data_IF_954255568078
#
_entry.id   IF_954255568078
#
_cell.length_a   1.000
_cell.length_b   1.000
_cell.length_c   1.000
_cell.angle_alpha   90.00
_cell.angle_beta   90.00
_cell.angle_gamma   90.00
#
_symmetry.space_group_name_H-M   'P 1'
#
loop_
_entity.id
_entity.type
_entity.pdbx_description
1 polymer ?
#
# COMPACT_ATOMS: atom_id res chain seq x y z
N UNK A 1 -11.16 5.14 2.96
CA UNK A 1 -10.74 5.16 4.42
C UNK A 1 -10.14 6.29 4.74
N UNK A 2 -9.89 6.97 5.42
CA UNK A 2 -9.05 7.88 5.11
C UNK A 2 -7.48 7.48 5.66
N UNK A 3 -6.61 8.29 6.03
CA UNK A 3 -4.99 8.28 6.22
C UNK A 3 -4.76 7.11 7.15
N UNK A 4 -5.23 7.55 8.09
CA UNK A 4 -4.69 6.16 9.10
C UNK A 4 -5.14 4.38 8.55
N UNK A 5 -6.66 4.51 8.23
CA UNK A 5 -6.86 3.22 7.63
C UNK A 5 -6.23 2.36 6.57
N UNK A 6 -5.66 3.71 5.61
CA UNK A 6 -4.78 3.04 4.64
C UNK A 6 -3.42 2.77 4.72
N UNK A 7 -2.89 3.71 5.55
CA UNK A 7 -1.34 3.38 6.59
C UNK A 7 -1.69 1.46 6.97
N UNK A 8 -2.70 1.49 7.72
CA UNK A 8 -2.77 0.66 8.66
C UNK A 8 -3.19 -0.54 7.46
N UNK A 9 -3.92 -0.28 6.66
CA UNK A 9 -4.04 -1.73 5.07
C UNK A 9 -2.93 -1.98 4.50
N UNK A 10 -2.08 -0.96 4.22
CA UNK A 10 -1.15 -0.96 3.74
C UNK A 10 0.66 -1.71 4.43
N UNK A 11 0.81 -1.23 6.08
CA UNK A 11 1.85 -2.22 6.63
C UNK A 11 1.17 -3.25 7.19
N UNK A 12 -0.33 -3.72 6.90
CA UNK A 12 -0.52 -5.03 7.51
C UNK A 12 -0.15 -6.07 6.33
N UNK A 13 -0.71 -5.84 4.81
CA UNK A 13 -0.48 -6.39 3.86
C UNK A 13 1.66 -6.32 3.64
N UNK A 14 1.76 -5.36 3.84
CA UNK A 14 3.35 -5.36 4.10
C UNK A 14 4.66 -6.41 4.63
N UNK A 15 3.91 -6.60 6.06
CA UNK A 15 4.36 -6.92 7.13
C UNK A 15 5.37 -8.43 6.48
N UNK A 16 4.82 -9.23 6.51
CA UNK A 16 5.08 -10.53 5.82
C UNK A 16 6.35 -10.00 4.59
N UNK A 17 6.10 -8.80 3.99
CA UNK A 17 7.50 -9.41 3.21
C UNK A 17 8.37 -8.74 3.61
N UNK A 18 8.23 -7.45 4.51
CA UNK A 18 9.39 -7.29 5.18
C UNK A 18 10.08 -7.74 5.79
N UNK A 19 9.12 -9.02 6.59
CA UNK A 19 9.66 -9.86 7.25
C UNK A 19 10.81 -11.25 6.52
N UNK A 20 10.00 -11.11 5.64
CA UNK A 20 10.76 -12.33 4.44
C UNK A 20 12.20 -11.33 4.33
N UNK A 21 12.21 -10.20 3.68
CA UNK A 21 13.18 -9.12 3.49
C UNK A 21 14.28 -9.43 4.40
N UNK A 22 13.61 -9.31 6.24
CA UNK A 22 14.24 -9.03 7.14
C UNK A 22 15.58 -10.60 7.18
N UNK A 23 14.49 -11.62 7.34
CA UNK A 23 15.48 -12.95 7.21
C UNK A 23 16.42 -13.45 6.28
N UNK A 24 16.07 -12.80 4.78
CA UNK A 24 16.65 -13.56 3.54
C UNK A 24 17.53 -12.46 2.81
N UNK A 25 17.67 -11.37 3.30
CA UNK A 25 18.66 -10.35 2.54
C UNK A 25 19.06 -9.07 3.09
N UNK A 26 18.40 -8.00 3.85
CA UNK A 26 18.98 -6.77 4.36
C UNK A 26 17.47 -6.32 4.76
N UNK A 27 18.01 -5.80 6.50
CA UNK A 27 16.62 -5.46 7.22
C UNK A 27 16.61 -3.71 6.74
N UNK A 28 17.48 -3.15 6.40
CA UNK A 28 17.25 -1.98 5.49
C UNK A 28 16.33 -1.40 4.44
N UNK A 29 16.62 -2.66 3.49
CA UNK A 29 15.24 -3.19 2.63
C UNK A 29 13.81 -3.42 3.04
N UNK A 30 13.61 -3.91 3.98
CA UNK A 30 12.43 -4.06 4.75
C UNK A 30 12.31 -2.78 5.41
N UNK A 31 13.14 -2.20 6.11
CA UNK A 31 12.83 -0.60 6.56
C UNK A 31 12.28 -0.21 5.22
N UNK A 32 13.55 0.37 4.15
CA UNK A 32 12.95 0.90 2.96
C UNK A 32 11.18 0.39 2.30
N UNK A 33 11.20 -0.41 2.18
CA UNK A 33 9.73 -1.17 1.55
C UNK A 33 8.99 -0.28 2.56
N UNK A 34 8.79 -0.88 3.77
CA UNK A 34 7.75 0.11 4.74
C UNK A 34 7.67 1.49 4.59
N UNK A 35 9.00 2.02 4.84
CA UNK A 35 8.52 3.86 3.87
C UNK A 35 7.86 3.92 2.57
N UNK A 36 7.95 2.77 1.87
CA UNK A 36 7.62 3.21 0.00
C UNK A 36 5.80 2.66 0.71
N UNK A 37 5.80 1.81 1.20
CA UNK A 37 4.50 1.56 1.44
C UNK A 37 3.11 2.13 2.30
N UNK A 38 4.09 2.62 3.57
CA UNK A 38 3.58 3.81 4.09
C UNK A 38 3.14 5.28 3.35
N UNK A 39 4.41 5.75 1.99
CA UNK A 39 4.33 6.71 1.44
C UNK A 39 3.25 6.72 0.32
N UNK A 40 3.01 5.65 -0.43
CA UNK A 40 2.49 5.42 -1.24
C UNK A 40 0.62 5.19 -0.59
N UNK A 41 0.83 4.77 0.58
CA UNK A 41 -0.64 4.46 1.40
C UNK A 41 -2.10 4.95 0.91
N UNK A 42 -1.95 6.66 0.99
CA UNK A 42 -2.87 7.68 0.18
C UNK A 42 -2.21 8.37 -1.02
N UNK A 43 -1.73 7.99 -2.00
CA UNK A 43 -1.87 8.31 -3.57
C UNK A 43 -2.60 8.42 -4.01
N UNK A 44 -3.45 7.08 -4.14
CA UNK A 44 -4.80 7.21 -5.35
C UNK A 44 -5.63 8.59 -4.30
N UNK A 45 -5.59 8.96 -3.01
CA UNK A 45 -6.51 10.31 -2.70
C UNK A 45 -5.82 11.50 -2.89
N UNK A 46 -4.88 11.44 -3.40
CA UNK A 46 -4.63 12.63 -4.23
C UNK A 46 -5.33 13.70 -5.07
N UNK A 47 -6.13 12.45 -5.74
CA UNK A 47 -7.10 12.88 -6.42
C UNK A 47 -8.14 14.01 -6.30
N UNK A 48 -8.36 14.18 -4.89
CA UNK A 48 -9.18 14.89 -3.71
C UNK A 48 -8.66 16.55 -4.24
N UNK A 49 -7.22 16.48 -4.86
CA UNK A 49 -6.63 17.79 -4.95
C UNK A 49 -6.77 18.10 -6.18
N UNK A 50 -7.06 17.19 -7.40
CA UNK A 50 -7.36 17.91 -8.77
C UNK A 50 -8.64 17.43 -8.93
N UNK A 51 -8.87 17.83 -10.38
CA UNK A 51 -10.19 18.67 -10.93
C UNK A 51 -10.94 17.22 -12.00
N UNK A 52 -10.73 16.08 -11.21
CA UNK A 52 -11.34 14.79 -11.67
C UNK A 52 -12.59 14.34 -10.77
N UNK A 53 -12.73 13.19 -10.80
CA UNK A 53 -13.71 12.25 -10.26
C UNK A 53 -13.32 11.61 -9.25
N UNK A 54 -13.23 11.76 -7.35
CA UNK A 54 -13.07 11.14 -6.37
C UNK A 54 -12.88 9.34 -6.93
N UNK A 55 -12.18 8.64 -6.58
CA UNK A 55 -12.38 6.91 -7.03
C UNK A 55 -12.63 6.96 -8.63
N UNK A 56 -12.35 8.10 -9.17
CA UNK A 56 -12.32 7.50 -10.31
C UNK A 56 -11.36 6.87 -11.52
N UNK A 57 -10.12 6.98 -12.08
CA UNK A 57 -9.30 6.58 -12.44
C UNK A 57 -8.03 6.16 -11.24
N UNK A 58 -7.60 6.77 -10.61
CA UNK A 58 -6.40 6.82 -9.27
C UNK A 58 -7.57 5.12 -8.58
N UNK A 59 -8.46 4.70 -8.25
CA UNK A 59 -8.92 3.96 -7.69
C UNK A 59 -9.36 2.57 -8.40
N UNK A 60 -8.19 2.70 -9.54
CA UNK A 60 -8.14 1.22 -10.42
C UNK A 60 -6.89 0.00 -10.44
N UNK A 61 -7.24 -0.77 -10.66
CA UNK A 61 -6.64 -1.84 -10.80
C UNK A 61 -5.11 -1.37 -11.94
N UNK A 62 -5.53 -0.18 -12.95
CA UNK A 62 -4.54 0.20 -14.01
C UNK A 62 -3.68 1.13 -13.41
N UNK A 63 -4.65 2.06 -12.01
CA UNK A 63 -3.52 2.89 -11.40
C UNK A 63 -2.57 2.48 -10.60
N UNK A 64 -2.86 1.07 -9.88
CA UNK A 64 -1.78 0.31 -9.18
C UNK A 64 -0.75 -0.32 -9.79
N UNK A 65 -1.15 -1.06 -11.02
CA UNK A 65 0.03 -1.43 -12.19
C UNK A 65 0.64 -0.12 -12.38
N UNK A 66 0.18 1.13 -13.02
CA UNK A 66 0.97 1.98 -13.25
C UNK A 66 1.74 2.45 -12.25
N UNK A 67 1.20 2.80 -11.14
CA UNK A 67 2.03 3.29 -10.07
C UNK A 67 3.03 2.80 -9.52
N UNK A 68 2.71 1.43 -9.31
CA UNK A 68 3.97 0.25 -9.46
C UNK A 68 5.35 0.20 -9.98
N UNK A 69 4.51 0.48 -10.95
CA UNK A 69 6.01 0.26 -12.37
C UNK A 69 6.77 2.01 -12.57
N UNK A 70 5.88 2.69 -12.37
CA UNK A 70 6.73 4.11 -11.64
C UNK A 70 7.54 4.05 -10.67
N UNK A 71 6.91 3.81 -9.13
CA UNK A 71 7.61 3.71 -8.04
C UNK A 71 9.06 2.49 -8.19
N UNK A 72 8.96 1.66 -8.89
CA UNK A 72 9.62 0.51 -9.13
C UNK A 72 10.41 0.99 -10.07
N UNK A 73 10.40 1.70 -11.24
CA UNK A 73 11.43 2.30 -12.17
C UNK A 73 12.13 3.66 -11.18
N UNK A 74 11.39 4.58 -10.64
CA UNK A 74 12.45 5.25 -10.05
C UNK A 74 13.29 4.61 -9.29
N UNK A 75 13.13 3.93 -8.28
CA UNK A 75 13.72 3.45 -7.42
C UNK A 75 15.11 2.48 -7.91
N UNK A 76 14.79 2.28 -9.38
CA UNK A 76 15.78 1.41 -9.93
C UNK A 76 16.89 2.50 -10.34
N UNK A 77 16.35 3.07 -10.68
CA UNK A 77 17.26 4.58 -10.99
C UNK A 77 18.25 4.83 -10.00
N UNK A 78 17.59 5.42 -8.79
CA UNK A 78 18.11 5.61 -7.28
C UNK A 78 19.50 4.48 -7.20
N UNK A 79 18.73 3.19 -7.16
CA UNK A 79 19.79 2.27 -6.76
C UNK A 79 20.90 1.76 -7.72
N UNK A 80 20.70 2.62 -9.09
CA UNK A 80 21.67 1.99 -10.09
C UNK A 80 23.70 2.53 -9.16
N UNK A 81 23.64 3.92 -8.82
CA UNK A 81 24.66 4.28 -8.13
C UNK A 81 25.56 3.13 -7.37
N UNK A 82 24.80 2.81 -6.55
CA UNK A 82 24.82 1.40 -5.65
C UNK A 82 25.21 0.38 -6.11
N UNK A 83 24.51 -0.09 -7.50
CA UNK A 83 24.92 -1.80 -8.12
C UNK A 83 23.89 -2.02 -7.33
N UNK A 84 22.72 -1.80 -7.21
CA UNK A 84 21.50 -2.37 -6.76
C UNK A 84 20.08 -2.17 -7.25
N UNK A 85 20.56 -1.89 -8.36
CA UNK A 85 19.08 -1.33 -9.20
C UNK A 85 17.91 -2.40 -9.27
N UNK A 86 18.28 -3.89 -9.29
CA UNK A 86 17.27 -4.87 -9.40
C UNK A 86 16.92 -5.14 -8.05
N UNK A 87 17.24 -5.32 -7.09
CA UNK A 87 17.29 -5.40 -5.93
C UNK A 87 15.70 -3.85 -5.25
N UNK A 88 16.32 -2.64 -4.94
CA UNK A 88 16.26 -1.98 -5.46
C UNK A 88 14.76 -1.19 -5.67
N UNK A 89 14.78 -1.56 -7.02
CA UNK A 89 13.08 -1.66 -7.71
C UNK A 89 12.19 -2.60 -7.55
N UNK A 90 12.69 -4.02 -7.07
CA UNK A 90 11.79 -5.04 -7.18
C UNK A 90 11.30 -4.92 -5.41
N UNK A 91 12.45 -4.03 -4.11
CA UNK A 91 11.84 -3.76 -2.80
C UNK A 91 10.71 -2.58 -3.23
N UNK A 92 10.68 -1.64 -3.78
CA UNK A 92 9.90 -0.20 -3.82
C UNK A 92 8.78 -0.57 -4.57
N UNK A 93 9.01 -1.41 -6.19
CA UNK A 93 7.70 -2.00 -6.52
C UNK A 93 6.59 -2.82 -5.73
N UNK A 94 7.20 -3.92 -5.16
CA UNK A 94 6.79 -5.14 -4.33
C UNK A 94 5.81 -3.82 -3.27
N UNK A 95 6.22 -3.22 -2.17
CA UNK A 95 5.71 -2.32 -1.24
C UNK A 95 4.94 -1.59 -2.21
N UNK A 96 5.00 -0.95 -2.93
CA UNK A 96 3.94 0.02 -4.01
C UNK A 96 2.70 -0.98 -4.45
N UNK A 97 3.07 -2.12 -4.61
CA UNK A 97 1.77 -2.86 -5.31
C UNK A 97 0.90 -3.16 -4.01
N UNK A 98 1.88 -3.42 -3.07
CA UNK A 98 0.84 -3.88 -2.10
C UNK A 98 0.39 -2.68 -1.50
N UNK A 99 0.81 -2.02 -1.26
CA UNK A 99 0.02 -0.64 -0.60
C UNK A 99 -0.87 0.28 -1.67
N UNK A 100 -0.77 0.64 -2.71
CA UNK A 100 -2.02 0.91 -3.53
C UNK A 100 -2.97 -0.28 -3.88
N UNK A 101 -2.94 -1.63 -3.67
CA UNK A 101 -3.82 -2.71 -3.87
C UNK A 101 -4.73 -2.68 -2.45
N UNK A 102 -3.84 -2.47 -1.33
CA UNK A 102 -4.55 -2.61 0.26
C UNK A 102 -5.00 -1.31 0.85
N UNK A 103 -4.86 -0.30 -0.84
CA UNK A 103 -5.57 0.79 -0.32
C UNK A 103 -7.16 0.84 -0.69
N UNK A 104 -7.04 0.14 -2.53
CA UNK A 104 -8.68 -0.60 -3.08
C UNK A 104 -9.42 -1.17 -2.51
N UNK A 105 -8.67 -2.08 -1.54
CA UNK A 105 -9.13 -3.39 -0.84
C UNK A 105 -10.01 -2.43 0.43
N UNK A 106 -9.11 -1.74 0.94
CA UNK A 106 -9.73 -0.66 2.54
C UNK A 106 -10.54 0.36 1.79
N UNK A 107 -11.10 0.98 0.46
CA UNK A 107 -12.03 1.89 0.07
C UNK A 107 -13.14 0.82 -0.47
N UNK A 108 -12.69 -0.69 -0.86
CA UNK A 108 -13.93 -1.39 -0.96
C UNK A 108 -14.99 -1.85 0.40
N UNK A 109 -14.29 -1.43 1.22
CA UNK A 109 -14.46 -1.60 2.61
C UNK A 109 -15.85 -0.97 3.19
N UNK A 110 -15.72 0.29 2.90
CA UNK A 110 -16.61 1.71 2.64
C UNK A 110 -17.80 1.62 1.83
N UNK A 111 -18.91 1.93 2.06
CA UNK A 111 -20.06 2.32 1.08
C UNK A 111 -19.84 2.84 0.30
N UNK A 112 -19.38 4.18 -0.16
CA UNK A 112 -18.84 4.04 -1.70
C UNK A 112 -18.03 3.79 -2.51
N UNK A 113 -17.66 2.30 -2.19
CA UNK A 113 -16.75 1.51 -2.71
C UNK A 113 -15.82 1.91 -4.01
N UNK A 114 -15.64 1.05 -4.97
CA UNK A 114 -14.37 1.36 -5.93
C UNK A 114 -15.23 0.82 -7.08
N UNK A 115 -14.68 1.03 -8.50
CA UNK A 115 -14.51 0.63 -9.62
C UNK A 115 -13.54 -0.06 -9.72
N UNK A 116 -13.00 -0.90 -9.76
CA UNK A 116 -11.68 -1.40 -10.13
C UNK A 116 -11.65 -1.36 -11.26
N UNK A 117 -12.35 -2.05 -12.59
CA UNK A 117 -12.04 -1.91 -13.81
C UNK A 117 -12.39 -0.73 -14.56
N UNK A 118 -12.64 0.34 -14.16
CA UNK A 118 -12.69 2.05 -14.81
C UNK A 118 -11.40 1.99 -15.70
N UNK A 119 -11.48 2.40 -17.00
CA UNK A 119 -12.91 2.96 -17.65
C UNK A 119 -13.89 1.46 -18.91
N UNK A 120 -13.12 -0.04 -18.54
CA UNK A 120 -13.41 -0.78 -19.68
C UNK A 120 -14.87 -1.22 -18.14
N UNK A 121 -14.99 -1.38 -17.27
CA UNK A 121 -16.49 -1.82 -16.86
C UNK A 121 -16.76 -0.92 -15.43
N UNK A 122 -17.72 -0.66 -15.75
CA UNK A 122 -18.74 0.22 -14.37
C UNK A 122 -18.97 -0.61 -13.58
N UNK A 123 -18.72 -2.21 -13.45
CA UNK A 123 -18.70 -2.71 -12.20
C UNK A 123 -18.57 -1.85 -11.01
N UNK A 124 -19.30 -1.83 -10.40
CA UNK A 124 -19.12 -1.23 -8.67
C UNK A 124 -19.06 -2.70 -7.57
N UNK A 125 -17.79 -2.01 -6.84
CA UNK A 125 -17.36 -2.86 -5.80
C UNK A 125 -17.68 -2.31 -4.26
N UNK A 126 -18.66 -2.68 -3.15
CA UNK A 126 -18.58 -2.29 -1.76
C UNK A 126 -18.58 -3.04 -1.01
N UNK A 127 -18.18 -3.31 -0.09
CA UNK A 127 -18.91 -4.40 0.92
C UNK A 127 -19.87 -3.50 2.30
N UNK A 128 -19.99 -2.47 2.08
CA UNK A 128 -20.78 -1.56 3.18
C UNK A 128 -20.37 -1.48 4.84
N UNK A 129 -19.13 -2.04 4.83
CA UNK A 129 -19.27 -2.50 6.66
C UNK A 129 -19.31 -1.08 7.69
N UNK A 130 -18.70 -0.11 7.03
CA UNK A 130 -18.02 1.44 7.73
C UNK A 130 -17.60 2.66 7.19
N UNK A 131 -18.62 3.99 7.35
CA UNK A 131 -18.27 4.99 6.48
C UNK A 131 -16.28 4.98 6.47
N UNK A 132 -16.26 5.62 5.51
CA UNK A 132 -14.65 6.24 5.18
C UNK A 132 -14.31 7.31 6.36
N UNK A 133 -15.34 7.69 6.79
CA UNK A 133 -14.94 8.84 7.97
C UNK A 133 -14.77 8.80 9.65
N UNK A 134 -15.40 7.22 10.01
CA UNK A 134 -15.51 6.78 11.04
C UNK A 134 -14.03 6.45 11.98
N UNK A 135 -13.87 7.23 12.90
CA UNK A 135 -12.75 7.62 13.64
C UNK A 135 -11.93 6.16 14.09
N UNK A 136 -13.09 5.51 14.68
CA UNK A 136 -12.73 4.05 15.49
C UNK A 136 -12.26 3.09 14.23
N UNK A 137 -12.74 2.89 13.26
CA UNK A 137 -12.20 1.93 12.06
C UNK A 137 -10.41 2.25 11.83
N UNK A 138 -10.78 3.67 11.38
CA UNK A 138 -9.18 3.94 10.92
C UNK A 138 -8.33 3.71 11.72
N UNK A 139 -8.40 4.21 13.29
CA UNK A 139 -7.38 4.00 14.14
C UNK A 139 -7.73 2.49 14.60
N UNK A 140 -8.67 1.80 14.41
CA UNK A 140 -7.93 0.57 15.06
C UNK A 140 -7.62 -0.11 13.17
N UNK A 141 -7.71 -0.22 12.42
CA UNK A 141 -6.82 -0.55 10.94
C UNK A 141 -5.63 -0.26 11.08
N UNK A 142 -5.53 0.76 11.67
CA UNK A 142 -4.06 1.62 12.24
C UNK A 142 -3.24 0.59 13.05
N UNK A 143 -4.02 0.66 14.22
CA UNK A 143 -3.42 0.06 15.25
C UNK A 143 -3.15 -1.66 15.24
N UNK A 144 -4.09 -2.37 14.18
CA UNK A 144 -3.77 -3.86 14.03
C UNK A 144 -2.57 -3.97 12.51
N UNK A 145 -2.36 -3.00 11.50
CA UNK A 145 -1.87 -3.02 10.22
C UNK A 145 -0.27 -2.98 11.41
N UNK A 146 -0.51 -2.29 12.00
CA UNK A 146 1.42 -1.71 13.05
C UNK A 146 1.73 -3.01 13.98
N UNK A 147 0.92 -3.32 14.58
CA UNK A 147 0.78 -4.44 15.24
C UNK A 147 1.39 -5.30 14.42
N UNK A 148 0.49 -6.13 13.57
CA UNK A 148 0.72 -7.30 12.66
C UNK A 148 2.04 -7.44 11.98
N UNK A 149 2.42 -5.80 11.35
CA UNK A 149 3.57 -5.66 11.02
C UNK A 149 4.74 -5.92 12.29
N UNK A 150 4.87 -5.49 13.12
CA UNK A 150 6.07 -5.77 14.15
C UNK A 150 5.97 -6.95 14.52
N UNK A 151 4.78 -7.71 14.80
CA UNK A 151 4.84 -9.09 14.83
C UNK A 151 5.83 -9.67 13.78
N UNK A 152 5.36 -9.41 12.84
CA UNK A 152 5.63 -10.39 11.77
C UNK A 152 7.49 -9.92 11.67
N UNK A 153 7.74 -8.95 11.99
CA UNK A 153 9.04 -8.80 12.61
C UNK A 153 9.88 -9.20 13.98
N UNK A 154 9.04 -9.92 14.91
CA UNK A 154 9.54 -10.45 15.79
C UNK A 154 9.89 -11.55 15.35
N UNK A 155 9.01 -12.51 15.24
CA UNK A 155 9.20 -13.81 14.26
C UNK A 155 10.08 -13.65 13.38
N UNK A 156 10.24 -12.68 12.57
CA UNK A 156 11.32 -12.90 11.76
C UNK A 156 12.89 -12.94 12.31
N UNK A 157 13.12 -11.78 13.60
CA UNK A 157 14.01 -11.27 14.17
C UNK A 157 14.43 -12.65 15.55
N UNK A 158 13.75 -13.69 15.76
CA UNK A 158 13.61 -14.53 16.72
C UNK A 158 13.37 -14.04 18.15
N UNK A 159 13.02 -12.90 17.72
CA UNK A 159 12.18 -11.93 19.37
C UNK A 159 11.40 -12.94 20.16
N UNK A 160 11.58 -13.66 21.15
CA UNK A 160 10.12 -14.42 21.87
C UNK A 160 9.03 -13.18 21.64
#
# INVERSE_FOLDING_TARGET
>A
MYRWGHVGAALFVYGPVGAALSRGADPWLAAFGAAVAVACSTAPDADELLPIDHRGPTHTIWFVLGGTAVVASIAGVAGAPIGRQVTVAATAGTAAALSLGSHLLADSITPMGIRPLYPLSAWHHSFDITPAANPRANTSMLGVGLSFALLCQAIALGIP
#
